data_IF_919478121872
#
_entry.id   IF_919478121872
#
_cell.length_a   1.000
_cell.length_b   1.000
_cell.length_c   1.000
_cell.angle_alpha   90.00
_cell.angle_beta   90.00
_cell.angle_gamma   90.00
#
_symmetry.space_group_name_H-M   'P 1'
#
loop_
_entity.id
_entity.type
_entity.pdbx_description
1 polymer ?
#
# COMPACT_ATOMS: atom_id res chain seq x y z
N UNK A 1 1.59 -20.58 1.77
CA UNK A 1 1.39 -21.08 2.30
C UNK A 1 -0.32 -20.59 2.53
N UNK A 2 -1.19 -21.72 2.83
CA UNK A 2 -3.07 -21.42 2.90
C UNK A 2 -3.47 -21.28 3.71
N UNK A 3 -4.36 -20.30 4.43
CA UNK A 3 -5.66 -20.93 5.40
C UNK A 3 -6.76 -21.32 5.43
N UNK A 4 -7.56 -20.92 6.68
CA UNK A 4 -8.42 -22.18 6.62
C UNK A 4 -9.55 -21.98 5.63
N UNK A 5 -9.48 -20.84 4.13
CA UNK A 5 -10.58 -21.07 3.27
C UNK A 5 -9.80 -21.37 2.09
N UNK A 6 -8.72 -22.06 2.10
CA UNK A 6 -7.67 -22.18 1.01
C UNK A 6 -7.10 -21.20 0.16
N UNK A 7 -7.12 -20.22 0.69
CA UNK A 7 -6.57 -18.80 0.09
C UNK A 7 -4.52 -18.84 0.64
N UNK A 8 -4.40 -18.83 -0.84
CA UNK A 8 -2.43 -18.78 -0.64
C UNK A 8 -2.22 -17.48 -0.30
N UNK A 9 -1.50 -17.21 0.65
CA UNK A 9 -0.51 -15.97 1.51
C UNK A 9 0.86 -16.40 0.86
N UNK A 10 0.87 -15.10 -0.26
CA UNK A 10 2.37 -15.03 -0.78
C UNK A 10 2.87 -13.82 -0.89
N UNK A 11 1.45 -12.51 -0.62
CA UNK A 11 2.28 -11.54 -0.21
C UNK A 11 2.54 -10.70 1.25
N UNK A 12 3.70 -10.77 1.43
CA UNK A 12 3.76 -10.24 2.70
C UNK A 12 4.13 -7.75 2.76
N UNK A 13 3.17 -7.09 3.32
CA UNK A 13 3.44 -6.01 3.47
C UNK A 13 3.99 -5.53 5.00
N UNK A 14 5.37 -4.74 4.97
CA UNK A 14 6.19 -4.67 6.36
C UNK A 14 6.05 -3.27 6.24
N UNK A 15 5.40 -2.62 7.32
CA UNK A 15 5.67 -0.75 7.78
C UNK A 15 7.06 -0.95 8.53
N UNK A 16 7.98 -0.07 7.72
CA UNK A 16 9.13 -0.23 8.02
C UNK A 16 9.19 0.82 9.96
N UNK A 17 8.40 2.29 9.09
CA UNK A 17 8.58 3.13 10.43
C UNK A 17 6.87 3.63 10.61
N UNK A 18 7.20 4.21 11.65
CA UNK A 18 5.41 4.73 12.11
C UNK A 18 5.91 6.75 11.67
N UNK A 19 6.71 6.76 11.65
CA UNK A 19 7.17 8.14 11.65
C UNK A 19 6.50 8.65 10.11
N UNK A 20 5.72 9.70 9.69
CA UNK A 20 5.76 9.81 8.13
C UNK A 20 5.70 11.40 8.36
N UNK A 21 6.50 11.98 6.88
CA UNK A 21 6.77 13.83 7.20
C UNK A 21 5.37 14.22 6.59
N UNK A 22 3.98 13.74 6.75
CA UNK A 22 2.80 14.48 5.86
C UNK A 22 1.88 14.02 7.24
N UNK A 23 0.73 14.85 6.91
CA UNK A 23 -0.43 14.59 8.60
C UNK A 23 -1.39 14.58 7.86
N UNK A 24 -1.77 13.25 6.46
CA UNK A 24 -3.30 13.29 5.70
C UNK A 24 -4.83 13.02 6.43
N UNK A 25 -5.39 14.27 6.36
CA UNK A 25 -6.35 14.09 6.89
C UNK A 25 -7.21 12.81 7.64
N UNK A 26 -7.12 11.76 6.62
CA UNK A 26 -7.80 10.75 6.67
C UNK A 26 -7.08 9.22 7.05
N UNK A 27 -5.64 10.00 7.80
CA UNK A 27 -4.47 8.95 8.06
C UNK A 27 -4.17 9.26 9.01
N UNK A 28 -3.81 10.72 9.76
CA UNK A 28 -2.78 11.10 10.78
C UNK A 28 -3.46 12.01 10.91
N UNK A 29 -3.76 12.38 12.89
CA UNK A 29 -4.36 13.57 13.43
C UNK A 29 -3.32 15.04 13.06
N UNK A 30 -3.80 16.21 12.64
CA UNK A 30 -2.68 17.69 12.92
C UNK A 30 -1.98 17.25 13.99
N UNK A 31 -2.11 17.61 15.02
CA UNK A 31 -1.03 17.27 16.14
C UNK A 31 -0.02 16.52 15.84
N UNK A 32 -0.24 15.12 14.76
CA UNK A 32 0.60 14.49 15.08
C UNK A 32 0.31 12.94 15.97
N UNK A 33 1.37 11.92 16.21
CA UNK A 33 1.14 10.78 16.86
C UNK A 33 2.18 10.78 17.78
N UNK A 34 2.39 9.99 19.39
CA UNK A 34 3.24 9.25 19.88
C UNK A 34 3.94 8.36 19.02
N UNK A 35 5.49 8.71 18.62
CA UNK A 35 6.07 7.90 18.16
C UNK A 35 6.81 6.53 18.94
N UNK A 36 6.66 5.15 18.10
CA UNK A 36 7.37 4.40 18.96
C UNK A 36 8.45 4.40 19.37
N UNK A 37 9.01 4.14 20.31
CA UNK A 37 10.37 4.63 20.96
C UNK A 37 11.09 3.08 19.91
N UNK A 38 12.73 4.13 19.64
CA UNK A 38 13.34 3.46 18.64
C UNK A 38 13.55 1.71 19.50
N UNK A 39 14.05 1.42 20.26
CA UNK A 39 14.40 0.47 20.44
C UNK A 39 12.53 -1.14 20.37
N UNK A 40 11.66 -0.23 20.17
CA UNK A 40 10.79 -1.02 19.92
C UNK A 40 10.39 -0.78 18.64
N UNK A 41 10.74 -0.44 17.55
CA UNK A 41 10.76 -0.58 16.21
C UNK A 41 11.63 -1.99 15.77
N UNK A 42 10.75 -2.68 14.63
CA UNK A 42 11.39 -3.80 14.18
C UNK A 42 12.55 -3.72 13.27
N UNK A 43 13.81 -3.97 13.75
CA UNK A 43 14.85 -3.46 12.98
C UNK A 43 15.31 -4.15 11.64
N UNK A 44 16.49 -3.82 11.16
CA UNK A 44 16.20 -4.75 9.37
C UNK A 44 16.60 -5.76 9.37
N UNK A 45 17.26 -6.40 10.65
CA UNK A 45 18.02 -7.58 10.77
C UNK A 45 16.58 -8.48 11.02
N UNK A 46 15.81 -7.85 11.84
CA UNK A 46 14.58 -8.75 12.56
C UNK A 46 13.45 -8.54 11.14
N UNK A 47 13.66 -7.86 10.30
CA UNK A 47 13.23 -8.27 8.85
C UNK A 47 13.50 -8.82 7.67
N UNK A 48 15.19 -9.20 8.00
CA UNK A 48 15.61 -10.12 7.55
C UNK A 48 15.63 -11.67 7.46
N UNK A 49 15.66 -11.48 8.99
CA UNK A 49 15.20 -12.89 10.12
C UNK A 49 13.73 -13.48 9.48
N UNK A 50 12.71 -12.29 9.76
CA UNK A 50 10.74 -12.54 9.33
C UNK A 50 11.28 -12.98 7.74
N UNK A 51 11.99 -12.29 6.84
CA UNK A 51 11.76 -13.14 5.74
C UNK A 51 12.68 -13.96 5.67
N UNK A 52 13.44 -14.62 6.03
CA UNK A 52 14.35 -16.13 5.91
C UNK A 52 13.55 -17.01 6.62
N UNK A 53 12.41 -16.83 7.34
CA UNK A 53 11.64 -17.67 8.10
C UNK A 53 10.51 -17.73 7.25
N UNK A 54 9.97 -16.94 6.52
CA UNK A 54 8.49 -16.64 5.70
C UNK A 54 8.43 -16.92 4.39
N UNK A 55 9.70 -16.66 3.68
CA UNK A 55 10.04 -17.10 2.10
C UNK A 55 10.00 -18.85 2.03
N UNK A 56 10.79 -19.40 2.80
CA UNK A 56 10.39 -21.28 2.87
C UNK A 56 9.03 -21.26 2.90
N UNK A 57 8.11 -20.41 3.43
CA UNK A 57 6.18 -20.82 4.06
C UNK A 57 5.57 -20.30 2.69
N UNK A 58 6.46 -19.88 1.78
CA UNK A 58 5.47 -19.18 0.41
C UNK A 58 5.55 -17.79 0.19
N UNK A 59 5.77 -16.76 1.19
CA UNK A 59 6.04 -15.64 0.66
C UNK A 59 7.03 -15.29 -0.72
N UNK A 60 6.53 -14.48 -1.89
CA UNK A 60 6.79 -14.42 -2.75
C UNK A 60 7.32 -13.00 -2.77
N UNK A 61 6.64 -12.28 -2.43
CA UNK A 61 6.89 -10.60 -2.59
C UNK A 61 6.46 -9.91 -1.45
N UNK A 62 7.87 -9.21 -1.11
CA UNK A 62 7.27 -8.15 -0.18
C UNK A 62 6.93 -6.34 -0.43
N UNK A 63 5.81 -5.80 0.44
CA UNK A 63 5.85 -4.57 -0.06
C UNK A 63 6.18 -3.68 1.46
N UNK A 64 7.14 -2.58 1.13
CA UNK A 64 7.84 -1.37 1.95
C UNK A 64 6.61 -0.79 2.34
N UNK A 65 6.30 -0.47 3.15
CA UNK A 65 5.42 0.60 3.91
C UNK A 65 5.77 1.20 4.96
N UNK A 66 5.69 2.55 5.45
CA UNK A 66 5.48 3.16 7.08
C UNK A 66 4.16 3.50 7.30
N UNK A 67 4.02 4.59 7.96
CA UNK A 67 5.18 5.58 7.90
C UNK A 67 5.27 6.41 6.57
N UNK A 68 6.46 7.23 6.17
CA UNK A 68 6.89 7.14 4.85
C UNK A 68 8.52 6.64 4.78
N UNK A 69 8.42 5.30 4.10
CA UNK A 69 9.42 4.42 4.40
C UNK A 69 11.24 5.31 4.15
N UNK A 70 11.05 6.15 3.20
CA UNK A 70 12.04 7.12 3.54
C UNK A 70 12.51 8.25 3.91
N UNK A 71 12.18 8.07 5.27
CA UNK A 71 12.17 8.88 6.29
C UNK A 71 13.40 8.20 7.04
N UNK A 72 13.20 6.94 7.12
CA UNK A 72 13.61 6.08 7.97
C UNK A 72 15.02 5.63 7.57
N UNK A 73 16.36 6.09 7.91
CA UNK A 73 17.72 6.42 7.78
C UNK A 73 18.08 4.33 7.86
N UNK A 74 19.04 4.70 6.69
CA UNK A 74 19.81 3.30 5.81
C UNK A 74 19.15 2.10 5.08
N UNK A 75 17.08 2.60 5.21
CA UNK A 75 16.16 1.94 4.95
C UNK A 75 16.72 1.83 3.03
N UNK A 76 17.37 2.22 1.94
CA UNK A 76 17.64 1.61 1.17
C UNK A 76 18.91 0.89 0.64
N UNK A 77 19.86 1.13 1.08
CA UNK A 77 21.19 0.41 2.12
C UNK A 77 20.46 -1.19 2.21
N UNK A 78 19.35 -1.11 3.01
CA UNK A 78 19.00 -2.57 3.93
C UNK A 78 18.14 -2.91 2.58
N UNK A 79 17.49 -2.26 1.02
CA UNK A 79 16.68 -2.99 0.66
C UNK A 79 18.23 -3.12 -0.73
N UNK A 80 18.95 -2.75 -1.06
CA UNK A 80 20.09 -3.20 -1.74
C UNK A 80 20.66 -4.50 -1.28
N UNK A 81 20.89 -4.54 -0.10
CA UNK A 81 21.41 -5.78 0.41
C UNK A 81 20.63 -6.74 0.24
N UNK A 82 19.34 -7.02 0.99
CA UNK A 82 17.98 -7.57 0.82
C UNK A 82 17.89 -8.46 -0.40
N UNK A 83 17.45 -7.16 -1.76
CA UNK A 83 17.45 -7.96 -2.53
C UNK A 83 18.90 -8.68 -3.53
N UNK A 84 20.07 -8.34 -3.09
CA UNK A 84 21.45 -9.24 -3.36
C UNK A 84 21.31 -10.22 -2.86
N UNK A 85 21.25 -10.12 -1.40
CA UNK A 85 20.44 -11.46 -0.95
C UNK A 85 19.52 -12.48 -0.90
N UNK A 86 18.18 -11.79 -2.00
CA UNK A 86 17.51 -12.87 -2.64
C UNK A 86 16.65 -12.40 -3.64
N UNK A 87 17.43 -12.37 -4.84
CA UNK A 87 17.33 -11.99 -6.22
C UNK A 87 15.82 -12.41 -6.63
N UNK A 88 15.74 -13.83 -6.38
CA UNK A 88 14.16 -13.93 -6.52
C UNK A 88 12.63 -13.24 -6.11
N UNK A 89 13.12 -12.53 -4.78
CA UNK A 89 11.70 -11.88 -3.86
C UNK A 89 11.77 -10.35 -5.16
N UNK A 90 10.72 -10.35 -5.21
CA UNK A 90 9.79 -9.39 -5.65
C UNK A 90 9.54 -8.41 -4.58
N UNK A 91 10.41 -7.29 -4.63
CA UNK A 91 10.54 -5.80 -3.93
C UNK A 91 9.22 -4.54 -4.61
N UNK A 92 8.40 -4.22 -3.19
CA UNK A 92 7.69 -3.55 -3.83
C UNK A 92 7.72 -2.04 -2.87
N UNK A 93 7.58 -0.80 -3.16
CA UNK A 93 7.49 0.46 -1.97
C UNK A 93 6.28 1.02 -2.62
N UNK A 94 5.78 1.34 -1.32
CA UNK A 94 4.94 2.72 -1.29
C UNK A 94 5.32 4.16 -0.85
N UNK A 95 5.07 5.37 -1.02
CA UNK A 95 5.62 5.94 -0.96
C UNK A 95 4.87 7.38 -1.11
N UNK A 96 4.73 8.32 -0.33
CA UNK A 96 4.03 9.86 -0.92
C UNK A 96 5.14 10.44 -1.71
N UNK A 97 6.53 10.08 -2.06
CA UNK A 97 6.83 10.57 -3.07
C UNK A 97 7.66 12.07 -2.66
N UNK A 98 7.76 12.64 -2.00
CA UNK A 98 8.11 13.62 -1.93
C UNK A 98 9.68 13.41 -1.63
N UNK A 99 9.98 12.50 -0.94
CA UNK A 99 11.95 12.07 -0.84
C UNK A 99 12.24 11.69 -1.85
N UNK A 100 11.77 11.09 -2.90
CA UNK A 100 12.22 10.92 -4.20
C UNK A 100 13.45 11.19 -4.55
N UNK A 101 13.40 12.43 -5.21
CA UNK A 101 14.21 12.97 -5.71
C UNK A 101 15.96 13.11 -4.83
N UNK A 102 15.77 13.01 -3.66
CA UNK A 102 16.76 13.07 -3.17
C UNK A 102 17.15 11.65 -3.19
N UNK A 103 16.89 10.57 -3.42
CA UNK A 103 16.87 9.37 -3.53
C UNK A 103 17.19 8.86 -4.75
N UNK A 104 17.06 8.88 -5.51
CA UNK A 104 16.05 8.63 -7.07
C UNK A 104 17.70 7.66 -7.42
N UNK A 105 18.95 8.01 -7.52
CA UNK A 105 19.82 7.05 -8.34
C UNK A 105 20.31 5.79 -7.56
N UNK A 106 19.97 5.95 -5.90
CA UNK A 106 20.13 4.82 -4.78
C UNK A 106 18.57 4.24 -5.27
N UNK A 107 17.28 4.36 -5.30
CA UNK A 107 16.03 3.57 -5.94
C UNK A 107 16.52 3.22 -7.24
N UNK A 108 16.74 3.69 -7.78
CA UNK A 108 17.33 2.89 -9.47
C UNK A 108 18.26 1.91 -9.26
N UNK A 109 18.86 2.17 -8.28
CA UNK A 109 19.54 0.81 -8.17
C UNK A 109 19.53 -0.63 -7.08
N UNK A 110 18.38 -0.42 -6.85
CA UNK A 110 17.33 -1.44 -5.72
C UNK A 110 17.21 -2.52 -6.24
N UNK A 111 16.62 -2.37 -7.86
CA UNK A 111 16.21 -2.99 -8.92
C UNK A 111 14.49 -3.45 -7.66
N UNK A 112 13.84 -2.58 -7.59
CA UNK A 112 12.53 -2.63 -6.84
C UNK A 112 11.41 -3.28 -8.30
N UNK A 113 10.45 -3.91 -7.98
CA UNK A 113 9.66 -4.78 -8.76
C UNK A 113 8.61 -3.66 -8.97
N UNK A 114 8.21 -2.63 -8.35
CA UNK A 114 6.90 -1.72 -8.26
C UNK A 114 7.03 -0.85 -7.42
N UNK A 115 6.69 0.82 -7.79
CA UNK A 115 6.42 1.77 -7.03
C UNK A 115 5.31 2.66 -6.99
N UNK A 116 4.52 2.24 -6.15
CA UNK A 116 3.79 3.25 -5.64
C UNK A 116 3.67 4.94 -5.22
N UNK A 117 3.40 5.56 -6.06
CA UNK A 117 3.15 6.90 -4.69
C UNK A 117 1.55 7.18 -4.65
N UNK A 118 1.47 7.94 -3.76
CA UNK A 118 0.44 8.03 -2.92
C UNK A 118 -0.07 9.55 -3.41
N UNK A 119 -1.13 10.02 -3.97
CA UNK A 119 -0.89 11.51 -5.10
C UNK A 119 -3.09 11.18 -5.11
N UNK A 120 -4.08 11.91 -4.07
CA UNK A 120 -5.37 12.12 -3.94
C UNK A 120 -5.50 13.33 -5.12
N UNK A 121 -4.63 14.05 -5.31
CA UNK A 121 -5.08 15.28 -6.24
C UNK A 121 -3.96 16.26 -6.89
N UNK A 122 -4.21 16.86 -7.93
CA UNK A 122 -2.88 17.64 -8.56
C UNK A 122 -3.79 18.85 -8.81
N UNK A 123 -4.16 19.36 -7.80
CA UNK A 123 -3.89 20.83 -7.54
C UNK A 123 -3.47 21.42 -6.48
N UNK A 124 -2.94 21.97 -6.25
CA UNK A 124 -1.84 22.18 -4.97
C UNK A 124 -2.28 22.50 -3.88
N UNK A 125 -3.83 23.22 -4.15
CA UNK A 125 -4.64 23.91 -2.44
C UNK A 125 -5.53 22.34 -2.15
N UNK A 126 -5.65 21.51 -2.90
CA UNK A 126 -6.14 20.78 -2.50
C UNK A 126 -5.48 19.53 -1.41
N UNK A 127 -4.07 19.66 -2.87
CA UNK A 127 -2.90 18.89 -1.95
C UNK A 127 -2.38 19.34 -0.42
N UNK A 128 -2.07 20.41 -0.33
CA UNK A 128 -2.14 21.13 1.08
C UNK A 128 -2.68 20.90 2.02
N UNK A 129 -4.21 20.70 1.52
CA UNK A 129 -5.22 20.76 2.34
C UNK A 129 -5.69 19.44 3.19
N UNK A 130 -5.28 18.56 2.20
CA UNK A 130 -5.13 16.83 2.55
C UNK A 130 -4.05 16.57 3.65
N UNK A 131 -3.08 17.11 3.15
CA UNK A 131 -1.57 16.74 3.74
C UNK A 131 -1.44 16.77 4.65
N UNK A 132 -1.90 18.47 4.68
CA UNK A 132 -1.42 19.40 5.70
C UNK A 132 0.31 19.80 5.52
N UNK A 133 0.55 19.87 4.27
CA UNK A 133 2.22 20.01 3.96
C UNK A 133 2.60 20.52 2.41
N UNK A 134 3.01 21.51 2.48
CA UNK A 134 3.62 22.32 1.25
C UNK A 134 4.79 21.75 0.69
N UNK A 135 4.46 20.12 -0.04
CA UNK A 135 5.15 19.44 -0.46
C UNK A 135 4.89 19.02 -2.35
N UNK A 136 3.74 19.51 -2.54
CA UNK A 136 3.60 19.43 -4.09
C UNK A 136 4.17 19.32 -5.05
N UNK A 137 5.43 20.03 -4.82
CA UNK A 137 5.93 20.53 -5.72
C UNK A 137 6.98 19.01 -5.97
N UNK A 138 7.72 19.24 -4.66
CA UNK A 138 8.59 17.86 -4.25
C UNK A 138 7.96 16.63 -5.10
N UNK A 139 6.45 15.97 -4.34
CA UNK A 139 6.09 15.28 -5.30
C UNK A 139 5.58 14.60 -6.48
N UNK A 140 5.61 16.40 -7.32
CA UNK A 140 5.50 15.90 -8.70
C UNK A 140 6.59 15.86 -9.26
N UNK A 141 7.86 16.32 -8.98
CA UNK A 141 9.10 16.15 -9.22
C UNK A 141 9.94 14.49 -8.98
N UNK A 142 9.11 14.10 -7.69
CA UNK A 142 9.32 13.37 -7.71
C UNK A 142 9.05 11.57 -8.55
N UNK A 143 7.75 12.10 -8.79
CA UNK A 143 6.60 11.34 -9.92
C UNK A 143 7.56 11.45 -11.12
N UNK A 144 7.81 12.50 -11.42
CA UNK A 144 8.56 12.44 -12.91
C UNK A 144 9.91 12.35 -12.98
N UNK A 145 10.46 12.12 -11.87
CA UNK A 145 11.61 11.00 -12.07
C UNK A 145 11.50 9.60 -12.24
N UNK A 146 10.63 9.34 -11.57
CA UNK A 146 10.19 7.86 -11.50
C UNK A 146 9.87 7.15 -12.77
N UNK A 147 9.27 8.00 -13.62
CA UNK A 147 8.44 7.87 -14.52
C UNK A 147 9.47 7.87 -16.07
N UNK A 148 10.29 8.66 -15.92
CA UNK A 148 11.15 9.38 -16.72
C UNK A 148 12.82 8.63 -16.79
N UNK A 149 13.38 8.11 -15.23
CA UNK A 149 14.52 7.64 -14.84
C UNK A 149 14.71 6.78 -14.84
N UNK A 150 13.93 6.09 -13.95
CA UNK A 150 14.13 4.78 -13.12
C UNK A 150 14.17 3.49 -13.69
N UNK A 151 12.70 3.63 -14.51
CA UNK A 151 12.35 2.41 -15.12
C UNK A 151 12.20 1.21 -14.35
N UNK A 152 11.08 1.94 -13.65
CA UNK A 152 10.44 1.04 -11.90
C UNK A 152 9.08 0.96 -12.65
N UNK A 153 8.24 0.14 -12.62
CA UNK A 153 6.36 -0.22 -12.57
C UNK A 153 6.33 1.12 -11.55
N UNK A 154 5.68 2.29 -12.63
CA UNK A 154 5.06 3.34 -11.49
C UNK A 154 3.36 3.14 -11.51
N UNK A 155 2.83 3.44 -10.01
CA UNK A 155 1.50 3.51 -9.85
C UNK A 155 1.49 4.50 -8.91
N UNK A 156 0.28 5.22 -9.65
CA UNK A 156 -0.33 5.96 -8.21
C UNK A 156 -1.41 5.86 -8.52
N UNK A 157 -1.41 6.12 -6.46
CA UNK A 157 -3.08 5.47 -6.03
C UNK A 157 -3.59 6.68 -5.21
N UNK A 158 -4.56 6.57 -5.75
CA UNK A 158 -5.44 7.95 -5.67
C UNK A 158 -6.99 7.59 -4.35
N UNK A 159 -6.89 8.03 -3.20
CA UNK A 159 -8.38 7.62 -2.70
C UNK A 159 -9.46 8.57 -3.36
N UNK A 160 -10.27 7.57 -3.51
CA UNK A 160 -11.52 8.62 -4.11
C UNK A 160 -12.63 9.30 -3.46
N UNK A 161 -13.04 10.36 -3.28
CA UNK A 161 -13.70 11.09 -2.48
C UNK A 161 -14.81 12.04 -3.42
N UNK A 162 -15.69 11.86 -2.74
CA UNK A 162 -16.77 12.28 -3.11
C UNK A 162 -16.61 14.11 -2.59
N UNK A 163 -16.82 15.34 -4.06
CA UNK A 163 -17.05 16.43 -3.61
C UNK A 163 -15.59 16.93 -3.20
N UNK A 164 -14.59 15.83 -3.59
CA UNK A 164 -13.64 16.34 -3.42
C UNK A 164 -12.12 16.62 -4.85
N UNK A 165 -12.12 15.38 -4.78
CA UNK A 165 -11.51 15.11 -6.14
C UNK A 165 -12.21 13.75 -7.06
N UNK A 166 -13.36 13.78 -6.98
CA UNK A 166 -14.01 13.29 -7.93
C UNK A 166 -14.12 13.98 -9.27
N UNK A 167 -14.31 15.54 -9.12
CA UNK A 167 -13.59 16.13 -10.45
C UNK A 167 -12.75 15.78 -10.73
N UNK A 168 -11.71 15.58 -10.44
CA UNK A 168 -10.17 15.40 -11.11
C UNK A 168 -9.87 14.01 -11.71
N UNK A 169 -11.48 13.22 -11.55
CA UNK A 169 -10.30 11.89 -11.58
C UNK A 169 -10.28 11.70 -14.13
N UNK A 170 -10.75 12.56 -14.44
CA UNK A 170 -10.32 12.50 -15.76
C UNK A 170 -8.56 12.99 -15.85
N UNK A 171 -8.48 13.93 -15.02
CA UNK A 171 -7.10 15.41 -15.03
C UNK A 171 -6.36 13.90 -14.51
N UNK A 172 -6.44 13.39 -13.55
CA UNK A 172 -5.95 11.99 -12.72
C UNK A 172 -5.60 11.23 -13.93
N UNK A 173 -6.17 10.83 -14.38
CA UNK A 173 -5.84 9.68 -15.62
C UNK A 173 -4.63 10.27 -16.04
N UNK A 174 -5.12 11.33 -17.36
CA UNK A 174 -4.54 12.02 -18.10
C UNK A 174 -2.81 12.60 -17.52
N UNK A 175 -2.60 12.21 -16.24
CA UNK A 175 -1.58 12.77 -15.78
C UNK A 175 -1.10 11.58 -15.39
N UNK A 176 -1.59 10.46 -14.91
CA UNK A 176 -0.95 9.22 -14.58
C UNK A 176 -0.27 9.16 -16.22
N UNK A 177 -1.24 8.89 -17.30
CA UNK A 177 -0.88 8.44 -18.51
C UNK A 177 1.24 9.68 -18.85
N UNK A 178 0.83 10.57 -18.99
CA UNK A 178 2.15 11.30 -18.94
C UNK A 178 3.35 11.21 -18.41
N UNK A 179 2.97 10.65 -17.34
CA UNK A 179 4.06 10.47 -16.23
C UNK A 179 4.08 8.35 -16.31
N UNK A 180 3.64 8.01 -17.32
CA UNK A 180 4.21 6.80 -17.34
C UNK A 180 3.70 5.62 -16.47
N UNK A 181 2.83 6.26 -15.76
CA UNK A 181 1.95 5.16 -14.68
C UNK A 181 0.75 4.85 -14.41
N UNK A 182 0.49 3.59 -14.19
CA UNK A 182 -0.78 3.42 -14.22
C UNK A 182 -1.75 3.70 -12.65
N UNK A 183 -2.91 4.52 -12.99
CA UNK A 183 -3.77 5.05 -11.70
C UNK A 183 -4.38 4.09 -11.28
N UNK A 184 -4.98 3.72 -9.89
CA UNK A 184 -5.48 3.16 -9.07
C UNK A 184 -6.34 4.10 -8.30
N UNK A 185 -7.74 3.74 -8.36
CA UNK A 185 -8.60 4.68 -7.60
C UNK A 185 -8.89 3.85 -6.60
N UNK A 186 -8.75 4.33 -5.26
CA UNK A 186 -9.22 3.36 -4.03
C UNK A 186 -10.39 3.73 -3.24
N UNK A 187 -11.74 2.92 -3.07
CA UNK A 187 -12.85 3.76 -2.88
C UNK A 187 -12.55 3.99 -0.87
N UNK A 188 -12.78 5.50 -0.45
CA UNK A 188 -12.57 5.72 0.87
C UNK A 188 -12.72 4.66 1.62
N UNK A 189 -12.42 4.33 2.27
CA UNK A 189 -12.99 3.69 3.71
C UNK A 189 -13.14 4.08 5.34
N UNK A 190 -14.25 3.49 5.59
CA UNK A 190 -14.53 3.96 7.13
C UNK A 190 -13.67 3.96 7.73
N UNK A 191 -12.06 4.22 8.38
CA UNK A 191 -11.46 4.04 9.33
C UNK A 191 -11.35 5.24 10.34
N UNK A 192 -11.60 6.09 9.83
CA UNK A 192 -12.09 7.11 10.55
C UNK A 192 -13.15 7.82 10.71
N UNK A 193 -14.04 7.62 11.27
CA UNK A 193 -15.59 9.02 11.37
C UNK A 193 -15.60 9.69 11.72
N UNK A 194 -14.56 10.21 11.81
CA UNK A 194 -14.61 12.20 11.81
C UNK A 194 -14.17 12.61 10.78
N UNK A 195 -13.70 12.01 9.67
CA UNK A 195 -13.55 12.18 8.04
C UNK A 195 -14.86 11.59 7.12
N UNK A 196 -14.80 10.35 7.61
CA UNK A 196 -15.47 9.51 6.48
C UNK A 196 -17.08 9.80 7.09
N UNK A 197 -17.68 9.53 5.59
CA UNK A 197 -19.21 9.91 5.59
C UNK A 197 -19.71 8.65 4.81
N UNK A 198 -21.11 8.84 4.49
CA UNK A 198 -21.74 7.90 3.64
C UNK A 198 -21.93 8.86 2.32
N UNK A 199 -21.78 10.39 2.69
CA UNK A 199 -21.77 11.52 1.47
C UNK A 199 -20.38 11.93 0.84
N UNK A 200 -19.43 11.29 1.52
CA UNK A 200 -18.05 11.48 0.52
C UNK A 200 -17.86 9.99 0.01
N UNK A 201 -18.36 8.79 -0.11
CA UNK A 201 -18.23 7.87 -0.16
C UNK A 201 -18.39 7.48 -1.63
N UNK A 202 -17.46 6.96 -2.74
CA UNK A 202 -17.86 6.40 -3.80
C UNK A 202 -17.76 5.01 -4.04
N UNK A 203 -18.48 4.54 -4.73
CA UNK A 203 -18.20 3.09 -4.71
C UNK A 203 -17.41 2.50 -6.39
N UNK A 204 -17.13 1.71 -6.13
CA UNK A 204 -15.98 1.07 -7.05
C UNK A 204 -17.13 1.32 -8.98
N UNK A 205 -18.37 1.01 -9.09
CA UNK A 205 -19.57 1.62 -9.29
C UNK A 205 -19.82 2.77 -9.79
N UNK A 206 -20.06 3.88 -9.42
CA UNK A 206 -19.35 5.46 -9.24
C UNK A 206 -18.12 5.73 -9.82
N UNK A 207 -17.01 5.40 -9.12
CA UNK A 207 -15.87 5.79 -9.90
C UNK A 207 -15.70 5.04 -11.39
N UNK A 208 -16.08 3.81 -11.71
CA UNK A 208 -16.24 3.48 -13.02
C UNK A 208 -16.93 4.52 -13.29
N UNK A 209 -18.28 4.55 -13.22
CA UNK A 209 -19.28 5.34 -13.89
C UNK A 209 -18.80 6.84 -14.72
N UNK A 210 -17.49 7.82 -13.11
CA UNK A 210 -17.13 8.78 -13.37
C UNK A 210 -16.00 8.87 -14.45
N UNK A 211 -15.38 7.68 -14.77
CA UNK A 211 -14.24 7.77 -16.04
C UNK A 211 -14.64 8.32 -17.18
N UNK A 212 -13.66 9.30 -18.00
CA UNK A 212 -13.80 9.66 -19.19
C UNK A 212 -14.07 8.92 -20.58
N UNK A 213 -15.71 8.94 -21.19
CA UNK A 213 -16.79 8.42 -21.80
C UNK A 213 -17.07 7.80 -21.66
N UNK A 214 -17.26 7.51 -19.60
CA UNK A 214 -18.42 6.71 -18.95
C UNK A 214 -18.04 5.54 -19.42
N UNK A 215 -18.60 4.53 -18.12
CA UNK A 215 -18.05 3.15 -18.27
C UNK A 215 -18.11 2.23 -19.32
N UNK A 216 -19.15 2.32 -20.13
CA UNK A 216 -19.29 1.67 -21.64
C UNK A 216 -18.08 1.83 -22.64
N UNK A 217 -17.39 2.42 -22.22
CA UNK A 217 -15.87 2.76 -22.83
C UNK A 217 -14.68 2.59 -22.06
N UNK A 218 -14.80 1.25 -21.35
CA UNK A 218 -13.56 0.75 -19.99
C UNK A 218 -14.08 -0.80 -20.16
N UNK A 219 -13.46 -1.41 -21.20
CA UNK A 219 -13.76 -3.12 -20.79
C UNK A 219 -12.42 -3.56 -19.20
N UNK A 220 -13.29 -4.58 -19.02
CA UNK A 220 -12.49 -4.71 -17.54
C UNK A 220 -11.60 -6.34 -18.15
N UNK A 221 -9.88 -6.06 -17.67
CA UNK A 221 -9.10 -7.20 -18.38
C UNK A 221 -9.63 -8.17 -17.08
N UNK A 222 -9.21 -9.27 -18.48
CA UNK A 222 -9.51 -10.41 -17.90
C UNK A 222 -7.76 -10.86 -16.93
N UNK A 223 -8.16 -11.37 -15.42
CA UNK A 223 -7.01 -11.52 -14.93
C UNK A 223 -6.34 -12.71 -15.05
N UNK A 224 -6.74 -13.68 -16.31
CA UNK A 224 -5.97 -15.03 -17.23
C UNK A 224 -4.92 -14.18 -17.50
N UNK A 225 -5.25 -13.22 -18.25
CA UNK A 225 -4.13 -12.95 -19.10
C UNK A 225 -2.58 -12.67 -18.35
N UNK A 226 -2.96 -11.83 -17.21
CA UNK A 226 -1.77 -10.81 -17.07
C UNK A 226 -1.11 -12.12 -15.55
N UNK A 227 -0.26 -12.02 -15.41
CA UNK A 227 0.71 -12.84 -14.50
C UNK A 227 0.34 -12.64 -13.41
N UNK A 228 -0.49 -13.23 -12.31
CA UNK A 228 -0.96 -13.02 -10.99
C UNK A 228 -1.29 -11.73 -10.58
N UNK A 229 -2.45 -10.93 -10.87
CA UNK A 229 -2.63 -9.79 -10.10
C UNK A 229 -1.79 -9.44 -9.21
N UNK A 230 -1.59 -8.58 -8.76
CA UNK A 230 -0.62 -8.31 -7.78
C UNK A 230 -1.18 -7.31 -6.79
N UNK A 231 -2.13 -7.65 -6.70
CA UNK A 231 -3.06 -7.11 -5.28
C UNK A 231 -4.66 -7.18 -6.09
N UNK A 232 -5.55 -5.95 -4.79
CA UNK A 232 -6.59 -6.51 -5.25
C UNK A 232 -7.10 -5.65 -6.48
N UNK A 233 -6.88 -4.69 -7.41
CA UNK A 233 -7.26 -3.67 -8.13
C UNK A 233 -7.52 -4.55 -9.35
N UNK A 234 -8.92 -4.48 -9.93
CA UNK A 234 -9.63 -4.96 -11.35
C UNK A 234 -9.14 -3.89 -11.89
N UNK A 235 -8.58 -3.88 -12.98
CA UNK A 235 -7.95 -3.47 -13.30
C UNK A 235 -9.12 -3.15 -14.96
N UNK A 236 -9.30 -1.86 -15.71
CA UNK A 236 -10.07 -1.73 -16.83
C UNK A 236 -9.05 -0.77 -17.76
N UNK A 237 -9.77 -1.12 -19.58
CA UNK A 237 -8.79 -0.65 -20.47
C UNK A 237 -9.71 0.22 -21.31
N UNK A 238 -9.51 1.28 -21.52
CA UNK A 238 -10.03 2.05 -22.44
C UNK A 238 -9.86 1.82 -23.90
N UNK A 239 -11.24 1.42 -24.50
CA UNK A 239 -11.07 0.63 -25.63
C UNK A 239 -10.85 1.12 -26.76
N UNK A 240 -10.61 2.85 -26.73
CA UNK A 240 -9.83 3.99 -27.84
C UNK A 240 -8.97 4.61 -27.55
N UNK A 241 -8.69 4.60 -26.21
CA UNK A 241 -7.30 5.10 -26.04
C UNK A 241 -6.10 4.40 -25.17
N UNK A 242 -7.01 3.14 -25.57
CA UNK A 242 -6.00 1.59 -24.53
C UNK A 242 -5.24 2.39 -23.53
N UNK A 243 -6.10 3.47 -22.43
CA UNK A 243 -5.50 3.75 -21.22
C UNK A 243 -5.65 2.67 -20.39
N UNK A 244 -5.20 2.28 -19.23
CA UNK A 244 -5.19 1.58 -17.86
C UNK A 244 -5.88 2.12 -16.68
N UNK A 245 -6.57 2.06 -16.08
CA UNK A 245 -6.77 2.25 -14.95
C UNK A 245 -7.15 1.17 -14.29
N UNK A 246 -7.01 1.21 -12.76
CA UNK A 246 -7.36 -0.16 -11.61
C UNK A 246 -8.24 0.56 -10.84
N UNK A 247 -9.67 -0.06 -10.43
CA UNK A 247 -10.07 0.53 -8.88
C UNK A 247 -10.33 -0.57 -7.78
N UNK A 248 -9.94 -0.35 -6.74
CA UNK A 248 -9.96 -0.99 -5.45
C UNK A 248 -10.95 -0.71 -4.82
N UNK A 249 -12.18 -1.78 -4.98
CA UNK A 249 -13.57 -2.12 -3.91
C UNK A 249 -12.71 -2.48 -3.04
N UNK A 250 -12.98 -1.68 -2.01
CA UNK A 250 -12.21 -1.59 -0.42
C UNK A 250 -13.38 -2.25 0.49
N UNK A 251 -14.61 -1.34 0.06
CA UNK A 251 -15.28 -1.62 0.98
C UNK A 251 -16.81 -2.32 0.11
N UNK A 252 -17.37 -1.86 -1.08
CA UNK A 252 -18.54 -1.82 -2.14
C UNK A 252 -18.60 -3.27 -2.13
N UNK A 253 -17.27 -3.73 -3.00
CA UNK A 253 -17.26 -5.71 -3.15
C UNK A 253 -15.74 -5.88 -2.99
N UNK A 254 -16.34 -6.38 -1.84
CA UNK A 254 -14.61 -6.72 -1.12
C UNK A 254 -13.85 -7.79 -1.65
N UNK A 255 -12.98 -7.63 -1.78
CA UNK A 255 -11.86 -8.78 -2.39
C UNK A 255 -11.06 -10.16 -1.22
N UNK A 256 -12.05 -10.08 -0.37
CA UNK A 256 -10.95 -10.85 0.72
C UNK A 256 -11.05 -12.76 0.55
N UNK A 257 -12.33 -13.05 -0.42
CA UNK A 257 -11.89 -14.14 -1.32
C UNK A 257 -10.49 -14.85 -1.78
N UNK A 258 -9.99 -13.70 -2.13
CA UNK A 258 -8.70 -13.68 -2.99
C UNK A 258 -7.02 -12.73 -2.36
N UNK A 259 -7.77 -12.80 -1.20
CA UNK A 259 -6.82 -12.20 -0.27
C UNK A 259 -5.67 -12.53 0.25
N UNK A 260 -4.35 -12.42 -0.24
CA UNK A 260 -3.18 -13.68 -0.42
C UNK A 260 -2.12 -12.54 0.66
N UNK A 261 -2.80 -12.17 1.20
CA UNK A 261 -2.01 -10.33 1.83
C UNK A 261 -1.68 -10.95 3.91
N UNK A 262 -0.44 -10.64 4.38
CA UNK A 262 0.18 -10.33 5.67
C UNK A 262 0.56 -9.42 5.99
N UNK A 263 0.43 -8.46 6.97
CA UNK A 263 1.02 -7.27 7.32
C UNK A 263 1.73 -7.80 8.60
N UNK A 264 2.89 -7.06 8.71
CA UNK A 264 3.19 -6.51 10.23
C UNK A 264 4.21 -5.24 10.24
N UNK A 265 3.22 -4.72 11.67
CA UNK A 265 3.22 -3.33 11.50
C UNK A 265 4.86 -2.93 12.21
N UNK A 266 5.15 -1.45 12.36
CA UNK A 266 6.33 -1.27 12.81
C UNK A 266 7.28 -1.66 13.98
N UNK A 267 5.79 -1.73 15.03
CA UNK A 267 6.37 -2.08 16.28
C UNK A 267 6.17 -3.97 16.28
N UNK A 268 6.07 -4.59 15.29
CA UNK A 268 6.01 -6.09 15.31
C UNK A 268 4.75 -6.96 15.51
N UNK A 269 3.53 -6.14 15.33
CA UNK A 269 2.53 -6.86 15.36
C UNK A 269 1.66 -7.66 13.75
N UNK A 270 1.97 -8.76 13.51
CA UNK A 270 1.75 -9.70 12.89
C UNK A 270 0.09 -9.55 12.70
N UNK A 271 -0.15 -9.08 11.35
CA UNK A 271 -2.04 -8.92 11.60
C UNK A 271 -2.24 -10.16 10.05
N UNK A 272 -3.21 -10.34 9.95
CA UNK A 272 -3.79 -11.34 8.73
C UNK A 272 -5.07 -10.78 8.09
N UNK A 273 -5.71 -9.39 8.67
CA UNK A 273 -6.64 -8.75 8.34
C UNK A 273 -6.34 -7.08 8.39
N UNK A 274 -6.32 -6.18 8.02
CA UNK A 274 -6.13 -4.60 7.31
C UNK A 274 -7.14 -4.22 8.67
N UNK A 275 -8.84 -5.14 9.16
CA UNK A 275 -9.69 -4.56 9.79
C UNK A 275 -9.57 -5.36 11.09
N UNK A 276 -8.93 -6.32 11.41
CA UNK A 276 -8.72 -6.93 12.54
C UNK A 276 -8.12 -5.93 13.84
N UNK A 277 -8.95 -6.00 15.00
CA UNK A 277 -8.64 -5.64 15.85
C UNK A 277 -7.28 -5.52 17.04
N UNK A 278 -6.93 -6.81 16.83
CA UNK A 278 -5.45 -6.92 17.35
C UNK A 278 -4.86 -8.31 16.28
N UNK A 279 -3.47 -8.06 16.51
CA UNK A 279 -2.49 -8.57 15.95
C UNK A 279 -1.95 -9.85 17.09
N UNK A 280 -0.71 -10.83 16.13
CA UNK A 280 -0.06 -11.20 17.08
C UNK A 280 1.12 -10.85 17.61
N UNK A 281 1.76 -10.32 18.48
CA UNK A 281 3.20 -10.02 18.91
C UNK A 281 4.14 -10.96 18.37
N UNK A 282 4.85 -10.51 17.79
CA UNK A 282 6.38 -11.30 17.41
C UNK A 282 7.24 -10.44 17.22
N UNK A 283 7.37 -9.23 18.18
CA UNK A 283 8.51 -8.83 18.18
C UNK A 283 9.55 -9.61 18.84
N UNK A 284 9.26 -9.84 20.75
CA UNK A 284 10.01 -11.36 21.21
C UNK A 284 10.56 -11.77 20.46
N UNK A 285 9.79 -12.82 19.42
CA UNK A 285 10.44 -13.92 18.36
C UNK A 285 11.32 -13.63 17.42
N UNK A 286 11.21 -12.16 16.94
CA UNK A 286 12.10 -11.69 15.92
C UNK A 286 13.42 -11.63 16.79
N UNK A 287 13.20 -10.84 18.15
CA UNK A 287 14.84 -10.42 18.67
C UNK A 287 15.62 -11.72 19.38
N UNK A 288 14.63 -12.82 19.57
CA UNK A 288 15.32 -14.54 19.76
C UNK A 288 15.59 -14.80 19.17
N UNK A 289 15.87 -14.57 17.69
CA UNK A 289 15.72 -15.32 16.56
C UNK A 289 15.26 -17.05 16.97
N UNK A 290 14.18 -16.81 17.40
CA UNK A 290 13.37 -18.21 17.53
C UNK A 290 12.58 -18.67 15.87
N UNK A 291 12.92 -19.45 15.53
CA UNK A 291 12.49 -19.79 14.06
C UNK A 291 11.40 -20.72 14.20
N UNK A 292 11.41 -21.54 15.07
CA UNK A 292 10.29 -22.50 15.36
C UNK A 292 9.09 -21.63 16.13
N UNK A 293 9.21 -20.99 16.87
CA UNK A 293 7.98 -20.14 17.37
C UNK A 293 7.92 -19.33 16.69
N UNK A 294 8.40 -18.81 15.36
CA UNK A 294 7.88 -17.50 14.90
C UNK A 294 7.22 -18.47 13.49
N UNK A 295 7.73 -19.55 13.11
CA UNK A 295 6.48 -20.38 12.25
C UNK A 295 5.29 -20.80 12.49
N UNK A 296 5.31 -21.36 14.16
CA UNK A 296 4.15 -21.49 14.81
C UNK A 296 3.32 -20.14 15.09
N UNK A 297 3.66 -19.30 15.51
CA UNK A 297 3.11 -18.13 15.45
C UNK A 297 2.52 -17.42 14.26
N UNK A 298 3.23 -17.72 13.05
CA UNK A 298 2.47 -17.42 11.59
C UNK A 298 1.73 -18.31 11.33
N UNK A 299 1.85 -19.28 11.70
CA UNK A 299 0.74 -20.48 11.18
C UNK A 299 -0.64 -20.35 11.95
N UNK A 300 -0.41 -19.92 13.10
CA UNK A 300 -2.03 -19.86 13.95
C UNK A 300 -2.34 -18.70 14.08
N UNK A 301 -1.81 -17.88 13.81
CA UNK A 301 -2.43 -16.42 12.68
C UNK A 301 -3.21 -16.41 11.93
N UNK A 302 -2.68 -17.16 10.58
CA UNK A 302 -2.97 -17.32 9.51
C UNK A 302 -4.21 -18.33 9.22
N UNK A 303 -4.17 -19.34 10.59
CA UNK A 303 -5.64 -20.51 10.85
C UNK A 303 -6.65 -19.20 11.15
N UNK A 304 -6.03 -18.47 11.43
CA UNK A 304 -7.33 -17.00 12.48
C UNK A 304 -7.48 -16.29 11.51
N UNK A 305 -7.41 -16.03 10.65
CA UNK A 305 -7.30 -15.31 9.09
C UNK A 305 -8.89 -15.10 8.69
N UNK A 306 -9.91 -14.21 8.81
CA UNK A 306 -11.00 -14.04 9.01
C UNK A 306 -11.14 -14.54 7.49
N UNK A 307 -13.03 -14.94 7.04
CA UNK A 307 -13.71 -15.08 6.11
C UNK A 307 -13.41 -13.82 5.36
N UNK A 308 -13.63 -13.03 6.01
CA UNK A 308 -13.77 -11.19 5.44
C UNK A 308 -13.59 -10.23 6.04
N UNK A 309 -13.89 -9.06 6.06
CA UNK A 309 -13.09 -8.14 7.03
C UNK A 309 -15.18 -7.73 7.64
N UNK A 310 -16.47 -7.94 6.91
CA UNK A 310 -16.93 -7.86 7.53
C UNK A 310 -17.97 -8.97 8.64
N UNK A 311 -16.60 -9.71 9.14
CA UNK A 311 -16.96 -10.77 10.06
C UNK A 311 -16.15 -10.03 11.07
N UNK A 312 -16.13 -8.83 11.17
CA UNK A 312 -15.16 -8.30 12.32
C UNK A 312 -15.85 -7.40 12.96
N UNK A 313 -15.41 -7.45 14.51
CA UNK A 313 -16.33 -5.94 15.17
C UNK A 313 -15.98 -4.69 13.91
N UNK A 314 -16.66 -3.63 14.25
CA UNK A 314 -16.57 -2.71 13.73
C UNK A 314 -15.10 -1.48 14.52
N UNK A 315 -14.01 -1.59 14.35
CA UNK A 315 -12.83 -1.19 14.72
C UNK A 315 -12.30 0.35 14.60
N UNK A 316 -12.37 1.53 15.56
CA UNK A 316 -12.15 2.83 15.20
C UNK A 316 -10.18 2.61 15.13
N UNK A 317 -9.77 2.48 14.33
CA UNK A 317 -8.30 2.25 13.67
C UNK A 317 -7.93 2.97 12.85
N UNK A 318 -7.22 4.39 13.38
CA UNK A 318 -6.40 5.34 11.71
C UNK A 318 -5.39 4.59 11.01
N UNK A 319 -5.41 4.86 9.55
CA UNK A 319 -4.34 4.23 8.83
C UNK A 319 -3.04 4.04 9.43
N UNK A 320 -2.47 5.32 9.96
CA UNK A 320 -1.20 4.96 10.75
C UNK A 320 -1.18 4.20 11.34
N UNK A 321 -1.82 3.08 12.55
CA UNK A 321 -1.79 2.72 13.77
C UNK A 321 -1.66 1.40 13.08
N UNK A 322 -2.20 0.63 11.67
CA UNK A 322 -2.04 -0.24 10.99
C UNK A 322 -1.04 -0.50 9.89
N UNK A 323 -0.38 0.47 10.01
CA UNK A 323 1.39 0.52 8.91
C UNK A 323 0.80 0.57 7.47
N UNK A 324 -0.28 1.75 7.04
CA UNK A 324 -0.64 2.29 5.69
C UNK A 324 -0.11 2.29 4.66
#
# INVERSE_FOLDING_TARGET
MNDSYGRELNYLRVSVTDRCNFRCLYCMPEEGVHFIPHENIVTYEDIDFLLGVLIPMGIRKVRFTGGEPLVRRGFLGFLKDLKRNRPQLKIALTTNGSLVRLFAEELGAVGLSGLNVSLDTIDKEKFKTVTRTDEFENVMEGIDIIGKKLNIPLKINTVAIKGFNDDEIENLIDFAREKNAVIRFIEFMPLDCSVWSKDNFLSADDILACLPGGAGTWEKEDVSASHGTDGPAVYYRNVHTNQRVGIIAAVSSHFCDKCNRLRVTANGELRTCLFAEKGQDILPLLRARNEEALREAVISSVRMKPKGWQFLPETQKHMWQIGG
#
